data_IF_721622918406
#
_entry.id   IF_721622918406
#
_cell.length_a   1.000
_cell.length_b   1.000
_cell.length_c   1.000
_cell.angle_alpha   90.00
_cell.angle_beta   90.00
_cell.angle_gamma   90.00
#
_symmetry.space_group_name_H-M   'P 1'
#
loop_
_entity.id
_entity.type
_entity.pdbx_description
1 polymer ?
#
# COMPACT_ATOMS: atom_id res chain seq x y z
N UNK A 1 -1.46 -29.30 2.23
CA UNK A 1 -1.06 -28.42 0.56
C UNK A 1 -1.36 -29.29 -0.21
N UNK A 2 -2.31 -28.42 -1.12
CA UNK A 2 -2.84 -28.81 -2.54
C UNK A 2 -2.26 -29.23 -3.69
N UNK A 3 -2.34 -29.92 -4.44
CA UNK A 3 -1.07 -30.18 -5.58
C UNK A 3 -1.45 -28.49 -6.51
N UNK A 4 -0.80 -27.93 -7.24
CA UNK A 4 -0.42 -26.94 -7.73
C UNK A 4 -2.11 -26.96 -9.01
N UNK A 5 -2.43 -26.33 -9.40
CA UNK A 5 -3.61 -26.76 -10.59
C UNK A 5 -2.78 -26.48 -11.88
N UNK A 6 -3.63 -27.17 -12.67
CA UNK A 6 -3.32 -27.26 -14.60
C UNK A 6 -3.89 -26.13 -14.86
N UNK A 7 -2.51 -25.22 -15.50
CA UNK A 7 -2.54 -24.04 -16.40
C UNK A 7 -2.96 -24.35 -17.61
N UNK A 8 -4.03 -23.34 -17.69
CA UNK A 8 -5.25 -24.29 -19.43
C UNK A 8 -4.58 -22.66 -19.74
N UNK A 9 -4.58 -23.10 -21.27
CA UNK A 9 -4.17 -21.94 -22.59
C UNK A 9 -4.16 -20.39 -22.54
N UNK A 10 -5.70 -19.96 -21.76
CA UNK A 10 -5.89 -18.71 -21.38
C UNK A 10 -5.35 -18.13 -19.82
N UNK A 11 -4.34 -19.22 -19.63
CA UNK A 11 -3.99 -18.96 -17.89
C UNK A 11 -2.25 -18.59 -17.85
N UNK A 12 -2.19 -18.51 -16.93
CA UNK A 12 -0.63 -17.81 -15.84
C UNK A 12 -0.43 -18.47 -14.48
N UNK A 13 0.41 -19.05 -13.74
CA UNK A 13 0.49 -19.76 -13.19
C UNK A 13 1.51 -18.38 -11.97
N UNK A 14 1.19 -17.90 -11.00
CA UNK A 14 2.22 -16.67 -10.38
C UNK A 14 2.22 -17.34 -9.35
N UNK A 15 3.48 -17.07 -9.23
CA UNK A 15 4.08 -17.93 -7.59
C UNK A 15 4.10 -16.06 -6.93
N UNK A 16 3.78 -16.16 -5.96
CA UNK A 16 3.59 -14.69 -4.48
C UNK A 16 5.07 -14.21 -4.16
N UNK A 17 5.29 -13.51 -4.80
CA UNK A 17 7.04 -12.78 -3.58
C UNK A 17 6.09 -12.53 -2.42
N UNK A 18 5.65 -11.50 -2.36
CA UNK A 18 4.82 -10.85 -1.42
C UNK A 18 3.28 -10.64 -1.98
N UNK A 19 2.16 -9.89 -1.08
CA UNK A 19 0.75 -9.48 -0.87
C UNK A 19 1.31 -8.28 0.17
N UNK A 20 0.06 -7.07 -0.29
CA UNK A 20 -0.57 -6.26 0.76
C UNK A 20 -0.98 -6.22 1.58
N UNK A 21 -0.97 -6.41 3.17
CA UNK A 21 -2.20 -6.30 4.56
C UNK A 21 -2.14 -4.53 4.88
N UNK A 22 -3.60 -4.75 4.46
CA UNK A 22 -4.05 -3.28 4.32
C UNK A 22 -5.07 -3.27 5.21
N UNK A 23 -5.71 -1.96 5.36
CA UNK A 23 -6.71 -1.45 6.36
C UNK A 23 -7.90 -1.82 5.69
N UNK A 24 -8.30 -2.32 4.52
CA UNK A 24 -9.14 -2.64 3.55
C UNK A 24 -9.63 -4.21 3.81
N UNK A 25 -8.10 -4.51 3.81
CA UNK A 25 -7.89 -6.43 4.10
C UNK A 25 -8.67 -6.81 5.85
N UNK A 26 -8.08 -5.48 6.81
CA UNK A 26 -8.94 -5.85 7.97
C UNK A 26 -10.67 -5.18 7.94
N UNK A 27 -10.79 -4.66 7.53
CA UNK A 27 -12.02 -3.90 7.23
C UNK A 27 -12.83 -5.12 6.48
N UNK A 28 -12.67 -5.86 5.62
CA UNK A 28 -13.40 -7.53 5.31
C UNK A 28 -13.40 -8.51 6.10
N UNK A 29 -11.90 -8.88 6.78
CA UNK A 29 -12.37 -9.49 7.96
C UNK A 29 -13.33 -9.23 8.84
N UNK A 30 -13.40 -8.06 8.96
CA UNK A 30 -14.32 -7.65 10.66
C UNK A 30 -15.87 -7.27 9.82
N UNK A 31 -16.17 -7.44 8.62
CA UNK A 31 -17.24 -7.00 7.94
C UNK A 31 -17.98 -5.43 8.51
N UNK A 32 -17.06 -4.85 8.77
CA UNK A 32 -16.95 -3.60 9.45
C UNK A 32 -17.51 -2.77 7.77
N UNK A 33 -16.88 -2.78 6.48
CA UNK A 33 -17.18 -1.88 5.42
C UNK A 33 -18.07 -2.71 4.60
N UNK A 34 -18.80 -1.71 3.87
CA UNK A 34 -20.14 -1.97 3.63
C UNK A 34 -19.75 -2.61 1.93
N UNK A 35 -18.57 -2.16 1.61
CA UNK A 35 -17.86 -2.60 0.00
C UNK A 35 -17.20 -3.92 0.27
N UNK A 36 -17.22 -4.33 1.18
CA UNK A 36 -16.19 -5.82 1.80
C UNK A 36 -17.04 -7.11 1.87
N UNK A 37 -18.65 -6.70 2.11
CA UNK A 37 -19.06 -7.89 2.02
C UNK A 37 -19.09 -8.72 3.75
N UNK A 38 -19.93 -9.78 3.70
CA UNK A 38 -19.73 -10.21 5.40
C UNK A 38 -18.52 -11.54 5.00
N UNK A 39 -17.63 -11.64 6.20
CA UNK A 39 -16.67 -12.62 5.93
C UNK A 39 -17.33 -13.56 5.77
N UNK A 40 -16.84 -14.54 5.25
CA UNK A 40 -16.45 -15.75 4.93
C UNK A 40 -15.30 -16.88 4.79
N UNK A 41 -15.80 -17.88 5.42
CA UNK A 41 -14.52 -19.11 5.79
C UNK A 41 -14.65 -20.01 4.91
N UNK A 42 -13.28 -20.30 4.41
CA UNK A 42 -12.91 -21.64 2.97
C UNK A 42 -12.84 -21.05 2.07
N UNK A 43 -12.67 -19.76 2.12
CA UNK A 43 -12.03 -18.73 0.88
C UNK A 43 -10.77 -18.31 1.11
N UNK A 44 -10.29 -17.88 -0.07
CA UNK A 44 -8.47 -17.47 -0.12
C UNK A 44 -8.70 -15.53 0.28
N UNK A 45 -8.34 -15.38 0.99
CA UNK A 45 -8.33 -13.77 1.72
C UNK A 45 -7.78 -13.12 0.68
N UNK A 46 -8.56 -12.15 -0.41
CA UNK A 46 -8.08 -11.13 -1.32
C UNK A 46 -7.15 -10.38 -0.22
N UNK A 47 -6.25 -10.23 -1.53
CA UNK A 47 -5.11 -9.28 -1.46
C UNK A 47 -4.68 -9.15 -2.73
N UNK A 48 -3.88 -8.23 -3.23
CA UNK A 48 -3.18 -7.41 -4.05
C UNK A 48 -2.24 -7.90 -3.52
N UNK A 49 -1.40 -8.40 -4.94
CA UNK A 49 0.04 -8.85 -4.36
C UNK A 49 1.17 -8.09 -5.97
N UNK A 50 2.43 -8.83 -5.62
CA UNK A 50 3.48 -8.90 -6.33
C UNK A 50 3.69 -10.06 -6.42
N UNK A 51 4.11 -11.14 -7.56
CA UNK A 51 4.56 -12.39 -7.85
C UNK A 51 5.74 -12.27 -9.40
N UNK A 52 5.81 -13.80 -9.61
CA UNK A 52 6.55 -13.97 -10.62
C UNK A 52 6.14 -15.18 -11.78
N UNK A 53 5.93 -15.13 -12.83
CA UNK A 53 5.34 -16.10 -13.72
C UNK A 53 6.44 -17.12 -13.33
N UNK A 54 5.49 -18.78 -13.09
CA UNK A 54 6.19 -19.70 -12.84
C UNK A 54 5.75 -20.49 -13.83
N UNK A 55 4.91 -20.83 -14.63
CA UNK A 55 3.92 -21.21 -15.95
C UNK A 55 3.30 -20.15 -16.61
N UNK A 56 3.31 -20.29 -18.24
CA UNK A 56 2.66 -19.86 -19.09
C UNK A 56 3.24 -20.56 -20.32
N UNK A 57 1.47 -20.50 -21.08
CA UNK A 57 1.50 -20.61 -22.49
C UNK A 57 1.55 -19.12 -23.24
N UNK A 58 1.75 -18.15 -22.74
CA UNK A 58 0.87 -16.53 -23.30
C UNK A 58 2.64 -15.92 -23.57
N UNK A 59 3.08 -15.50 -24.41
CA UNK A 59 4.32 -15.17 -25.21
C UNK A 59 4.41 -13.95 -24.47
N UNK A 60 2.95 -12.58 -24.21
CA UNK A 60 3.64 -11.52 -23.52
C UNK A 60 3.75 -11.83 -22.28
N UNK A 61 3.68 -13.02 -21.33
CA UNK A 61 3.95 -13.32 -20.11
C UNK A 61 4.88 -14.68 -20.04
N UNK A 62 5.83 -14.50 -20.48
CA UNK A 62 6.71 -15.70 -20.13
C UNK A 62 7.03 -15.69 -18.93
N UNK A 63 8.08 -16.96 -19.11
CA UNK A 63 8.53 -17.54 -17.88
C UNK A 63 9.62 -16.67 -16.89
N UNK A 64 9.28 -15.95 -15.58
CA UNK A 64 10.19 -15.24 -15.09
C UNK A 64 9.47 -13.69 -15.12
N UNK A 65 8.70 -13.23 -15.65
CA UNK A 65 7.86 -12.01 -15.89
C UNK A 65 7.48 -11.79 -14.47
N UNK A 66 7.88 -10.82 -13.67
CA UNK A 66 7.31 -9.96 -12.78
C UNK A 66 6.19 -9.09 -12.50
N UNK A 67 5.26 -9.62 -12.02
CA UNK A 67 3.39 -9.08 -11.89
C UNK A 67 2.83 -8.35 -10.95
N UNK A 68 2.30 -7.36 -11.00
CA UNK A 68 1.08 -6.94 -10.13
C UNK A 68 0.19 -7.71 -10.24
N UNK A 69 -0.88 -8.10 -8.92
CA UNK A 69 -2.43 -9.06 -9.54
C UNK A 69 -2.69 -8.70 -8.08
N UNK A 70 -4.01 -9.69 -8.40
CA UNK A 70 -5.20 -10.02 -6.96
C UNK A 70 -4.31 -11.64 -6.96
N UNK A 71 -2.89 -11.79 -5.84
CA UNK A 71 -2.49 -13.01 -5.46
C UNK A 71 -3.64 -13.79 -4.16
N UNK A 72 -4.24 -12.62 -3.67
CA UNK A 72 -4.84 -12.92 -2.68
C UNK A 72 -3.50 -13.76 -1.28
N UNK A 73 -4.02 -14.39 -0.42
CA UNK A 73 -2.91 -14.98 0.33
C UNK A 73 -2.81 -16.12 0.60
N UNK A 74 -1.97 -16.60 -0.77
CA UNK A 74 -1.70 -17.93 -1.44
C UNK A 74 -0.30 -17.67 -1.68
N UNK A 75 0.32 -19.01 -1.92
CA UNK A 75 1.84 -18.76 -2.70
C UNK A 75 1.48 -18.87 -4.33
N UNK A 76 0.70 -19.38 -4.47
CA UNK A 76 0.54 -19.34 -5.90
C UNK A 76 -0.49 -19.49 -6.17
N UNK A 77 -1.02 -18.70 -7.74
CA UNK A 77 -2.44 -18.20 -7.58
C UNK A 77 -2.82 -18.18 -9.52
N UNK A 78 -3.67 -18.84 -10.10
CA UNK A 78 -3.91 -18.48 -11.38
C UNK A 78 -4.60 -17.25 -11.83
N UNK A 79 -4.04 -16.44 -12.64
CA UNK A 79 -4.47 -15.44 -13.53
C UNK A 79 -4.79 -15.38 -14.62
N UNK A 80 -5.72 -14.38 -14.97
CA UNK A 80 -6.02 -14.25 -16.95
C UNK A 80 -4.89 -13.06 -17.14
N UNK A 81 -4.43 -13.23 -18.33
CA UNK A 81 -3.55 -11.57 -18.64
C UNK A 81 -4.14 -10.67 -18.10
N UNK A 82 -5.39 -10.21 -18.50
CA UNK A 82 -6.35 -9.46 -18.50
C UNK A 82 -5.61 -8.13 -17.03
N UNK A 83 -5.49 -9.10 -15.94
CA UNK A 83 -5.76 -9.13 -14.74
C UNK A 83 -4.07 -8.79 -13.86
N UNK A 84 -3.29 -9.32 -15.06
CA UNK A 84 -1.77 -8.85 -14.97
C UNK A 84 -0.93 -7.25 -15.43
N UNK A 85 -0.62 -6.92 -14.56
CA UNK A 85 0.51 -5.55 -14.56
C UNK A 85 1.59 -6.06 -14.95
N UNK A 86 2.45 -6.16 -16.06
CA UNK A 86 4.11 -6.34 -15.85
C UNK A 86 4.44 -5.50 -14.91
N UNK A 87 5.61 -5.71 -14.19
CA UNK A 87 6.45 -4.86 -13.24
C UNK A 87 7.89 -3.78 -14.41
N UNK A 88 8.17 -2.52 -14.40
CA UNK A 88 9.10 -2.40 -14.58
C UNK A 88 10.47 -2.99 -13.98
N UNK A 89 11.25 -3.56 -15.23
CA UNK A 89 13.41 -3.95 -14.53
C UNK A 89 13.56 -3.30 -14.09
N UNK A 90 14.70 -3.42 -12.98
CA UNK A 90 15.06 -2.59 -11.68
C UNK A 90 14.49 -1.92 -11.25
N UNK A 91 12.85 -2.03 -10.79
CA UNK A 91 12.21 -1.59 -9.66
C UNK A 91 12.13 -2.81 -8.51
N UNK A 92 12.19 -2.43 -7.53
CA UNK A 92 11.79 -3.49 -6.51
C UNK A 92 10.88 -3.55 -6.19
N UNK A 93 10.11 -4.87 -6.52
CA UNK A 93 9.11 -5.25 -6.66
C UNK A 93 7.79 -5.01 -5.56
N UNK A 94 8.69 -4.97 -4.46
CA UNK A 94 7.82 -4.63 -3.29
C UNK A 94 6.93 -2.97 -3.04
N UNK A 95 7.76 -1.96 -3.80
CA UNK A 95 7.56 -0.78 -3.67
C UNK A 95 5.88 -0.48 -4.74
N UNK A 96 5.31 -1.24 -5.28
CA UNK A 96 4.48 -1.59 -5.89
C UNK A 96 3.15 -1.96 -5.02
N UNK A 97 3.95 -2.21 -3.85
CA UNK A 97 2.37 -2.61 -3.14
C UNK A 97 2.30 -1.55 -1.72
N UNK A 98 3.69 -0.01 -1.74
CA UNK A 98 3.60 0.77 -1.28
C UNK A 98 3.44 2.44 -1.93
N UNK A 99 4.56 3.46 -1.98
CA UNK A 99 4.42 4.22 -3.11
C UNK A 99 4.06 4.49 -4.71
N UNK A 100 4.39 2.99 -5.24
CA UNK A 100 3.95 2.76 -6.63
C UNK A 100 2.62 2.41 -6.85
N UNK A 101 2.04 2.20 -5.45
CA UNK A 101 0.65 1.83 -5.55
C UNK A 101 -0.60 2.36 -5.01
N UNK A 102 -1.22 1.74 -4.10
CA UNK A 102 -2.75 2.33 -3.94
C UNK A 102 -2.45 3.25 -3.01
N UNK A 103 -2.01 3.21 -2.12
CA UNK A 103 -1.23 3.81 -1.13
C UNK A 103 -0.38 5.46 -1.41
N UNK A 104 0.27 5.24 -2.15
CA UNK A 104 1.06 6.16 -3.13
C UNK A 104 0.59 7.41 -3.69
N UNK A 105 -0.43 6.70 -4.21
CA UNK A 105 -1.74 6.97 -5.72
C UNK A 105 -2.39 8.19 -4.93
N UNK A 106 -3.03 7.29 -3.67
CA UNK A 106 -3.95 7.87 -2.68
C UNK A 106 -3.28 9.31 -1.55
N UNK A 107 -1.83 9.22 -1.56
CA UNK A 107 -1.20 9.93 -1.03
C UNK A 107 -1.34 11.58 -1.99
N UNK A 108 -0.40 11.19 -3.39
CA UNK A 108 -0.31 11.64 -3.98
C UNK A 108 -1.20 12.79 -4.76
N UNK A 109 -2.57 12.12 -5.29
CA UNK A 109 -3.95 12.86 -5.88
C UNK A 109 -4.57 13.59 -4.38
N UNK A 110 -4.42 12.67 -3.33
CA UNK A 110 -5.18 13.82 -2.11
C UNK A 110 -4.61 14.45 -1.82
N UNK A 111 -3.49 14.60 -1.90
CA UNK A 111 -2.54 16.15 -1.28
C UNK A 111 -2.66 17.26 -2.84
N UNK A 112 -2.02 16.42 -3.48
CA UNK A 112 -1.28 17.86 -5.05
C UNK A 112 -2.77 17.82 -5.47
N UNK A 113 -3.85 17.23 -5.95
CA UNK A 113 -5.23 17.05 -6.55
C UNK A 113 -5.93 17.87 -6.02
N UNK A 114 -6.40 17.36 -4.64
CA UNK A 114 -7.37 17.72 -3.74
C UNK A 114 -7.19 18.84 -3.00
N UNK A 115 -5.78 18.04 -1.88
CA UNK A 115 -5.18 19.69 -0.96
C UNK A 115 -5.08 21.04 -1.85
N UNK A 116 -4.20 20.93 -2.52
CA UNK A 116 -3.62 21.61 -3.66
C UNK A 116 -2.58 22.47 -2.33
N UNK A 117 -1.87 21.99 -1.68
CA UNK A 117 -1.21 23.01 -0.72
C UNK A 117 -0.05 23.77 -1.73
N UNK A 118 0.19 25.00 -1.17
CA UNK A 118 1.53 25.99 -2.03
C UNK A 118 3.06 26.36 -0.74
N UNK A 119 3.62 26.33 -1.81
CA UNK A 119 5.29 26.21 -1.19
C UNK A 119 5.12 27.56 0.35
N UNK A 120 5.33 26.88 1.23
CA UNK A 120 5.49 27.92 2.75
C UNK A 120 4.53 27.27 3.79
N UNK A 121 3.45 26.88 2.96
CA UNK A 121 2.12 26.22 4.05
C UNK A 121 2.08 25.41 4.63
N UNK A 122 1.49 25.14 6.23
CA UNK A 122 1.86 24.54 7.09
C UNK A 122 0.46 23.15 6.47
N UNK A 123 1.23 21.95 6.23
CA UNK A 123 0.63 20.47 6.23
C UNK A 123 0.76 19.59 7.27
N UNK A 124 -1.03 19.22 8.17
CA UNK A 124 -1.15 18.59 9.31
C UNK A 124 -1.43 17.46 8.39
N UNK A 125 -1.04 16.28 8.97
CA UNK A 125 -1.25 14.56 8.51
C UNK A 125 -1.89 13.80 9.58
N UNK A 126 -2.71 13.62 9.76
CA UNK A 126 -3.46 12.57 10.54
C UNK A 126 -2.86 10.95 10.37
N UNK A 127 -2.85 10.16 11.79
CA UNK A 127 -1.89 9.00 11.44
C UNK A 127 -0.59 9.19 10.44
N UNK A 128 -0.06 10.10 10.89
CA UNK A 128 0.98 10.39 9.76
C UNK A 128 1.90 9.09 10.05
N UNK A 129 2.16 8.46 10.92
CA UNK A 129 2.92 6.93 10.74
C UNK A 129 2.74 6.13 10.16
N UNK A 130 1.57 6.20 9.41
CA UNK A 130 0.68 4.87 8.67
C UNK A 130 1.38 5.39 7.62
N UNK A 131 0.98 4.07 6.37
CA UNK A 131 1.31 3.87 4.88
C UNK A 131 1.08 5.21 4.20
N UNK A 132 -0.15 5.75 4.13
CA UNK A 132 -0.42 6.94 3.17
C UNK A 132 -0.22 8.21 4.14
N UNK A 133 -0.43 8.33 5.12
CA UNK A 133 0.13 9.58 5.88
C UNK A 133 1.87 9.79 5.74
N UNK A 134 2.98 8.79 5.91
CA UNK A 134 4.36 9.36 5.51
C UNK A 134 4.95 9.50 4.90
N UNK A 135 3.40 8.80 3.51
CA UNK A 135 3.90 9.34 2.10
C UNK A 135 3.51 11.16 1.82
N UNK A 136 1.90 11.45 2.07
CA UNK A 136 1.80 12.61 2.36
C UNK A 136 2.75 13.57 2.85
N UNK A 137 3.58 13.11 4.12
CA UNK A 137 4.44 14.38 4.81
C UNK A 137 5.62 14.29 3.76
N UNK A 138 6.29 12.93 3.41
CA UNK A 138 6.89 13.23 2.32
C UNK A 138 7.02 14.16 1.37
N UNK A 139 5.95 13.65 0.49
CA UNK A 139 5.07 14.91 -0.77
C UNK A 139 4.99 16.62 -0.43
N UNK A 140 4.60 16.74 0.58
CA UNK A 140 4.30 18.20 1.89
C UNK A 140 5.88 18.55 1.59
N UNK A 141 6.62 17.85 1.82
CA UNK A 141 8.53 18.42 1.93
C UNK A 141 9.03 18.84 0.73
N UNK A 142 8.74 17.92 -0.33
CA UNK A 142 8.95 18.37 -1.94
C UNK A 142 8.32 19.45 -2.21
N UNK A 143 7.12 19.65 -1.93
CA UNK A 143 6.20 20.82 -2.68
C UNK A 143 6.39 22.13 -1.76
N UNK A 144 7.77 21.83 -0.74
CA UNK A 144 8.11 23.27 0.08
C UNK A 144 7.41 23.36 1.19
N UNK A 145 6.32 22.78 1.60
CA UNK A 145 5.78 22.69 2.94
C UNK A 145 6.30 22.58 4.25
N UNK A 146 5.67 23.56 5.60
CA UNK A 146 6.16 22.43 6.56
C UNK A 146 5.54 21.27 6.82
N UNK A 147 5.10 20.35 7.67
CA UNK A 147 4.82 19.43 8.24
C UNK A 147 4.73 19.03 9.24
N UNK A 148 3.37 18.63 9.92
CA UNK A 148 3.16 18.48 11.04
C UNK A 148 2.69 17.07 11.47
N UNK A 149 3.38 16.03 12.11
CA UNK A 149 2.15 14.77 12.13
C UNK A 149 1.83 14.78 13.40
N UNK A 150 0.61 13.87 13.22
CA UNK A 150 -0.05 13.46 14.52
C UNK A 150 0.08 11.98 14.58
N UNK A 151 0.28 11.45 15.55
CA UNK A 151 0.29 9.86 15.73
C UNK A 151 0.34 9.64 17.04
N UNK A 152 0.38 8.34 17.27
CA UNK A 152 0.04 7.68 18.38
C UNK A 152 0.99 7.10 19.80
N UNK A 153 2.22 7.24 19.51
CA UNK A 153 3.06 7.39 20.45
C UNK A 153 4.40 7.66 20.27
N UNK A 154 5.31 7.97 21.15
CA UNK A 154 6.70 9.01 20.86
C UNK A 154 7.40 8.32 19.69
N UNK A 155 7.78 7.29 19.96
CA UNK A 155 8.46 6.08 18.76
C UNK A 155 8.21 6.86 17.58
N UNK A 156 6.80 6.49 17.08
CA UNK A 156 5.95 7.17 15.87
C UNK A 156 6.79 8.59 15.24
N UNK A 157 6.68 9.82 16.61
CA UNK A 157 6.65 11.11 16.66
C UNK A 157 8.30 11.17 16.17
N UNK A 158 9.49 10.23 16.95
CA UNK A 158 10.54 10.23 16.63
C UNK A 158 10.66 9.98 14.96
N UNK A 159 10.21 8.88 14.59
CA UNK A 159 10.82 8.71 13.42
C UNK A 159 10.44 9.13 12.18
N UNK A 160 8.99 10.26 12.48
CA UNK A 160 8.77 11.49 11.43
C UNK A 160 9.38 12.28 11.63
N UNK A 161 9.98 12.60 12.49
CA UNK A 161 11.07 13.85 12.52
C UNK A 161 12.01 13.10 12.19
N UNK A 162 12.79 12.60 12.63
CA UNK A 162 14.50 11.71 12.41
C UNK A 162 14.42 11.20 11.40
N UNK A 163 13.61 10.03 11.21
CA UNK A 163 13.76 9.99 9.81
C UNK A 163 12.91 9.99 8.33
N UNK A 164 12.13 10.35 8.73
CA UNK A 164 11.12 11.26 7.46
C UNK A 164 11.48 12.76 7.13
N UNK A 165 11.59 13.55 8.26
CA UNK A 165 12.45 15.00 7.94
C UNK A 165 10.62 15.93 8.30
N UNK A 166 10.07 15.15 8.85
CA UNK A 166 8.78 16.26 9.08
C UNK A 166 9.50 17.40 10.51
N UNK A 167 8.65 18.40 10.11
CA UNK A 167 8.88 19.65 10.94
C UNK A 167 8.52 19.45 12.56
N UNK A 168 7.67 18.84 12.50
CA UNK A 168 6.90 18.34 14.24
C UNK A 168 6.33 17.31 14.25
N UNK A 169 5.75 16.81 14.92
CA UNK A 169 5.25 15.72 15.32
C UNK A 169 4.66 15.60 16.82
N UNK A 170 3.20 15.13 16.69
CA UNK A 170 2.86 15.57 18.37
C UNK A 170 2.32 14.11 18.65
N UNK A 171 2.28 13.37 19.18
CA UNK A 171 1.61 12.48 20.30
C UNK A 171 0.18 12.36 20.72
N UNK A 172 -1.13 12.12 20.15
CA UNK A 172 -2.43 12.63 20.25
C UNK A 172 -2.94 12.16 21.87
N UNK A 173 -2.19 11.05 22.59
CA UNK A 173 -1.89 10.16 23.44
C UNK A 173 -1.60 10.85 24.15
N UNK A 174 -0.93 12.02 24.39
CA UNK A 174 -0.20 12.79 25.38
C UNK A 174 -1.67 13.99 25.87
N UNK A 175 -0.96 13.94 27.35
CA UNK A 175 -2.30 14.60 27.76
C UNK A 175 -2.06 16.16 27.83
N UNK A 176 -0.92 16.43 27.84
CA UNK A 176 -1.06 17.56 26.81
C UNK A 176 -0.93 18.21 25.32
N UNK A 177 -1.25 17.07 24.64
CA UNK A 177 -1.80 17.05 22.71
C UNK A 177 -2.33 18.54 22.82
N UNK A 178 -3.44 18.98 23.01
CA UNK A 178 -4.21 20.59 22.91
C UNK A 178 -3.12 21.75 22.92
N UNK A 179 -2.12 21.31 24.03
CA UNK A 179 -1.45 22.53 23.98
C UNK A 179 -0.04 22.26 23.63
N UNK A 180 0.07 21.06 22.68
CA UNK A 180 1.87 20.90 21.62
C UNK A 180 1.01 20.83 20.43
N UNK A 181 -0.16 21.48 20.16
CA UNK A 181 -0.96 21.78 19.05
C UNK A 181 -0.68 23.29 18.84
N UNK A 182 -0.60 24.32 19.48
CA UNK A 182 -0.44 25.70 19.47
C UNK A 182 0.66 26.04 19.59
#
# INVERSE_FOLDING_TARGET
SSELPDVKHDEVLIKTISFAITAGTRAGLQGSASYAGAPKTGIVMNSTGVGEVVESSIDDYPIGTKVLTQTGWQEYSLQKPQNLTKLREGIDPSLYLGPLGINGLTAYFGLLEVGQPESGETVMVSAAAGSVGHMVGQIAKIKGCKVVGICGNDDKCSKLKDELNFDAAVNYKDSNFRQNLK
#
